data_IF_317533475918
#
_entry.id   IF_317533475918
#
_cell.length_a   1.000
_cell.length_b   1.000
_cell.length_c   1.000
_cell.angle_alpha   90.00
_cell.angle_beta   90.00
_cell.angle_gamma   90.00
#
_symmetry.space_group_name_H-M   'P 1'
#
loop_
_entity.id
_entity.type
_entity.pdbx_description
1 polymer ?
#
# COMPACT_ATOMS: atom_id res chain seq x y z
N UNK A 1 -9.92 -14.39 -13.23
CA UNK A 1 -10.15 -12.93 -13.03
C UNK A 1 -9.05 -12.11 -13.15
N UNK A 2 -8.67 -11.51 -14.16
CA UNK A 2 -7.53 -10.18 -13.70
C UNK A 2 -7.30 -9.43 -12.24
N UNK A 3 -6.00 -8.93 -11.72
CA UNK A 3 -5.98 -8.64 -10.67
C UNK A 3 -6.88 -7.65 -10.35
N UNK A 4 -7.14 -7.13 -9.47
CA UNK A 4 -8.09 -6.29 -8.73
C UNK A 4 -6.75 -4.71 -8.52
N UNK A 5 -7.11 -3.90 -8.55
CA UNK A 5 -6.87 -2.01 -8.38
C UNK A 5 -7.55 -1.94 -6.91
N UNK A 6 -6.82 -1.27 -6.51
CA UNK A 6 -7.00 -0.14 -5.40
C UNK A 6 -6.26 0.91 -5.05
N UNK A 7 -7.16 2.22 -4.44
CA UNK A 7 -6.89 3.41 -4.18
C UNK A 7 -6.93 3.19 -2.38
N UNK A 8 -5.73 3.54 -2.52
CA UNK A 8 -5.74 3.99 -0.45
C UNK A 8 -5.35 4.70 0.08
N UNK A 9 -6.39 5.00 0.83
CA UNK A 9 -5.90 6.17 1.74
C UNK A 9 -5.32 6.25 3.06
N UNK A 10 -4.10 6.91 3.43
CA UNK A 10 -3.34 6.81 4.44
C UNK A 10 -3.86 8.04 5.24
N UNK A 11 -4.17 8.20 6.78
CA UNK A 11 -4.08 9.23 7.32
C UNK A 11 -3.23 9.16 8.58
N UNK A 12 -2.74 9.78 9.07
CA UNK A 12 -1.49 9.66 10.08
C UNK A 12 -2.58 9.27 11.37
N UNK A 13 -2.59 8.70 12.23
CA UNK A 13 -2.81 8.70 13.86
C UNK A 13 -2.32 10.50 14.26
N UNK A 14 -2.23 11.14 15.23
CA UNK A 14 -2.50 12.13 16.15
C UNK A 14 -1.07 11.98 16.55
N UNK A 15 -0.20 12.49 16.07
CA UNK A 15 1.07 12.37 16.75
C UNK A 15 2.17 11.36 15.97
N UNK A 16 2.38 10.48 15.27
CA UNK A 16 2.56 9.45 14.95
C UNK A 16 2.96 9.39 13.39
N UNK A 17 2.69 10.74 12.59
CA UNK A 17 3.29 10.99 11.20
C UNK A 17 4.95 10.74 11.52
N UNK A 18 5.68 11.67 12.45
CA UNK A 18 7.26 11.29 12.41
C UNK A 18 7.90 10.19 12.62
N UNK A 19 7.40 9.28 13.57
CA UNK A 19 7.34 7.93 13.98
C UNK A 19 7.15 7.21 12.58
N UNK A 20 6.33 7.27 11.69
CA UNK A 20 6.03 6.39 10.72
C UNK A 20 7.22 6.78 9.66
N UNK A 21 7.19 8.23 9.46
CA UNK A 21 8.08 8.67 8.63
C UNK A 21 9.80 8.02 8.79
N UNK A 22 10.76 8.32 10.31
CA UNK A 22 11.73 7.95 10.68
C UNK A 22 11.88 6.33 10.17
N UNK A 23 10.53 5.42 10.18
CA UNK A 23 10.93 3.97 9.60
C UNK A 23 10.62 3.80 8.24
N UNK A 24 10.36 4.57 7.50
CA UNK A 24 9.91 4.16 6.10
C UNK A 24 11.23 4.71 6.06
N UNK A 25 11.70 6.13 6.24
CA UNK A 25 13.22 6.05 5.47
C UNK A 25 14.61 5.09 5.88
N UNK A 26 14.52 4.72 6.97
CA UNK A 26 15.11 3.64 7.78
C UNK A 26 15.10 2.37 6.54
N UNK A 27 13.92 2.03 6.25
CA UNK A 27 13.56 0.65 5.48
C UNK A 27 14.20 0.85 3.97
N UNK A 28 14.03 2.26 3.38
CA UNK A 28 14.80 2.78 2.19
C UNK A 28 16.36 2.71 2.02
N UNK A 29 16.77 3.44 3.51
CA UNK A 29 18.49 2.90 3.28
C UNK A 29 18.88 2.36 2.64
N UNK A 30 20.39 1.76 2.06
CA UNK A 30 20.86 0.89 1.35
C UNK A 30 21.12 -0.36 2.90
N UNK A 31 20.95 -1.41 2.39
CA UNK A 31 20.68 -2.64 3.53
C UNK A 31 19.51 -2.57 4.45
N UNK A 32 18.59 -1.57 4.21
CA UNK A 32 16.97 -1.29 4.93
C UNK A 32 15.97 -2.35 5.07
N UNK A 33 16.23 -2.99 3.61
CA UNK A 33 15.16 -3.93 3.87
C UNK A 33 14.13 -3.77 2.72
N UNK A 34 13.53 -3.10 2.45
CA UNK A 34 13.01 -2.08 1.43
C UNK A 34 12.57 -2.78 0.00
N UNK A 35 13.69 -3.27 -0.88
CA UNK A 35 13.58 -3.91 -1.92
C UNK A 35 13.00 -5.40 -1.53
N UNK A 36 13.64 -6.42 -0.35
CA UNK A 36 13.05 -7.18 -0.11
C UNK A 36 11.73 -7.25 0.34
N UNK A 37 11.00 -6.26 1.13
CA UNK A 37 10.02 -6.05 1.32
C UNK A 37 9.14 -6.23 -0.03
N UNK A 38 9.39 -5.46 -0.57
CA UNK A 38 8.61 -5.16 -2.16
C UNK A 38 8.36 -6.47 -2.86
N UNK A 39 9.62 -7.14 -2.46
CA UNK A 39 9.79 -8.38 -3.15
C UNK A 39 9.09 -9.36 -2.74
N UNK A 40 8.91 -9.70 -0.89
CA UNK A 40 8.09 -10.67 -0.46
C UNK A 40 6.42 -9.83 -0.74
N UNK A 41 6.17 -9.14 -0.78
CA UNK A 41 4.42 -8.51 -1.07
C UNK A 41 4.31 -8.84 -2.42
N UNK A 42 4.78 -8.65 -3.45
CA UNK A 42 4.77 -8.86 -4.67
C UNK A 42 4.65 -10.82 -4.92
N UNK A 43 5.39 -11.42 -3.98
CA UNK A 43 5.60 -13.23 -4.01
C UNK A 43 3.79 -13.23 -3.69
N UNK A 44 3.75 -12.67 -2.36
CA UNK A 44 2.93 -12.77 -1.92
C UNK A 44 0.85 -11.92 -2.13
N UNK A 45 1.30 -11.97 -3.32
CA UNK A 45 0.23 -10.98 -4.21
C UNK A 45 -0.26 -9.95 -4.18
N UNK A 46 0.94 -8.45 -3.78
CA UNK A 46 0.34 -7.24 -3.49
C UNK A 46 1.66 -6.52 -4.35
N UNK A 47 0.93 -5.58 -4.91
CA UNK A 47 2.38 -4.42 -5.81
C UNK A 47 1.71 -3.15 -5.50
N UNK A 48 2.22 -2.37 -4.69
CA UNK A 48 2.32 -0.81 -4.72
C UNK A 48 3.11 -0.07 -6.12
N UNK A 49 2.01 0.49 -6.57
CA UNK A 49 2.77 1.05 -8.11
C UNK A 49 2.73 2.23 -7.99
N UNK A 50 2.12 3.22 -6.71
CA UNK A 50 2.58 4.76 -6.16
C UNK A 50 2.03 4.99 -4.93
N UNK A 51 3.01 5.48 -4.36
CA UNK A 51 2.76 6.57 -3.04
C UNK A 51 3.20 7.65 -3.31
N UNK A 52 1.88 8.59 -3.29
CA UNK A 52 1.62 10.21 -3.30
C UNK A 52 1.32 10.42 -2.21
N UNK A 53 2.57 11.04 -1.15
CA UNK A 53 1.74 12.01 0.18
C UNK A 53 1.84 13.28 -0.66
N UNK A 54 0.89 14.05 0.42
CA UNK A 54 0.27 15.52 0.09
C UNK A 54 1.02 16.50 0.91
N UNK A 55 1.25 16.16 2.56
CA UNK A 55 1.63 16.53 3.19
C UNK A 55 2.27 16.19 4.44
N UNK A 56 3.29 16.40 5.54
CA UNK A 56 4.26 15.49 6.39
C UNK A 56 3.07 14.85 7.18
N UNK A 57 2.08 15.17 7.12
CA UNK A 57 1.21 14.73 8.53
C UNK A 57 -0.28 14.18 7.75
N UNK A 58 0.05 14.02 6.18
CA UNK A 58 -1.01 13.18 5.62
C UNK A 58 -2.13 14.19 5.10
N UNK A 59 -2.77 13.96 4.21
CA UNK A 59 -2.96 11.93 3.77
C UNK A 59 -1.94 11.79 2.44
N UNK A 60 -1.76 10.48 2.65
CA UNK A 60 -0.92 9.67 1.62
C UNK A 60 -1.52 9.13 0.95
N UNK A 61 -1.76 8.78 -0.10
CA UNK A 61 -2.45 8.11 -1.41
C UNK A 61 -1.56 6.89 -1.94
N UNK A 62 -2.11 6.14 -2.52
CA UNK A 62 -1.51 4.51 -3.15
C UNK A 62 -2.58 4.11 -3.84
N UNK A 63 -1.86 3.69 -4.93
CA UNK A 63 -2.38 2.58 -6.02
C UNK A 63 -1.86 1.45 -5.80
N UNK A 64 -2.64 0.35 -5.50
CA UNK A 64 -2.27 -1.05 -5.15
C UNK A 64 -2.67 -1.74 -6.02
N UNK A 65 -1.80 -2.86 -6.22
CA UNK A 65 -2.35 -3.91 -7.51
C UNK A 65 -2.43 -5.50 -6.24
N UNK A 66 -3.64 -6.03 -6.02
CA UNK A 66 -3.87 -7.35 -5.74
C UNK A 66 -4.05 -8.52 -6.98
N UNK A 67 -3.28 -9.10 -6.71
CA UNK A 67 -3.70 -10.69 -7.35
C UNK A 67 -4.81 -11.41 -7.14
N UNK A 68 -5.10 -12.02 -8.31
CA UNK A 68 -6.42 -12.37 -8.57
C UNK A 68 -6.56 -13.30 -7.06
N UNK A 69 -8.03 -13.48 -6.54
CA UNK A 69 -9.12 -14.52 -5.44
C UNK A 69 -7.97 -13.85 -3.86
N UNK A 70 -7.20 -12.89 -4.06
CA UNK A 70 -7.48 -11.56 -2.42
C UNK A 70 -8.85 -11.50 -2.58
N UNK A 71 -8.88 -10.98 -1.62
CA UNK A 71 -10.22 -10.34 -0.97
C UNK A 71 -10.28 -9.03 -0.62
N UNK A 72 -10.90 -8.28 -1.03
CA UNK A 72 -10.80 -6.62 -0.26
C UNK A 72 -10.89 -6.69 1.37
N UNK A 73 -11.07 -7.50 2.02
CA UNK A 73 -10.66 -7.65 3.60
C UNK A 73 -9.48 -8.25 3.74
N UNK A 74 -8.79 -9.25 2.95
CA UNK A 74 -7.68 -9.76 3.13
C UNK A 74 -6.78 -9.19 2.56
N UNK A 75 -6.86 -7.95 1.38
CA UNK A 75 -6.12 -6.91 0.98
C UNK A 75 -6.19 -5.55 2.75
N UNK A 76 -7.35 -5.49 3.24
CA UNK A 76 -7.22 -4.57 4.13
C UNK A 76 -6.32 -4.79 5.51
N UNK A 77 -6.12 -6.12 5.90
CA UNK A 77 -5.39 -7.09 7.12
C UNK A 77 -4.34 -6.57 6.50
N UNK A 78 -3.38 -6.41 4.83
CA UNK A 78 -2.40 -6.77 4.62
C UNK A 78 -1.92 -5.02 5.01
N UNK A 79 -2.73 -4.04 4.51
CA UNK A 79 -2.13 -2.77 4.53
C UNK A 79 -2.17 -1.74 6.15
N UNK A 80 -3.11 -2.85 6.97
CA UNK A 80 -3.28 -2.49 8.26
C UNK A 80 -1.95 -2.95 9.26
N UNK A 81 -0.95 -4.76 8.77
CA UNK A 81 -0.27 -5.05 9.16
C UNK A 81 0.79 -5.07 9.06
N UNK A 82 1.69 -5.61 9.78
CA UNK A 82 3.23 -5.10 10.18
C UNK A 82 3.94 -5.02 8.51
N UNK A 83 3.41 -5.78 7.56
CA UNK A 83 4.15 -6.63 6.32
C UNK A 83 3.73 -5.10 5.14
N UNK A 84 2.26 -4.31 5.28
CA UNK A 84 1.94 -3.59 5.04
C UNK A 84 2.46 -2.17 5.18
N UNK A 85 1.87 -1.53 4.65
CA UNK A 85 2.40 0.50 4.67
C UNK A 85 2.44 0.30 6.50
N UNK A 86 1.83 -0.07 7.34
CA UNK A 86 1.64 0.54 8.82
C UNK A 86 2.95 0.28 9.64
N UNK A 87 3.71 -0.72 9.10
CA UNK A 87 4.86 -1.06 9.56
C UNK A 87 4.40 -2.12 11.00
N UNK A 88 2.94 -2.12 11.36
CA UNK A 88 2.50 -2.29 12.68
C UNK A 88 3.38 -1.58 13.69
N UNK A 89 2.80 0.14 13.37
CA UNK A 89 3.32 0.69 14.34
C UNK A 89 2.32 1.29 14.89
N UNK A 90 0.85 0.95 13.97
CA UNK A 90 -0.36 1.46 14.67
C UNK A 90 -0.48 3.13 14.52
N UNK A 91 0.39 3.54 12.81
CA UNK A 91 0.74 4.96 12.92
C UNK A 91 -0.60 5.45 12.30
N UNK A 92 -1.11 4.54 11.38
CA UNK A 92 -1.68 5.01 10.08
C UNK A 92 -3.44 4.16 10.38
N UNK A 93 -4.20 4.88 10.27
CA UNK A 93 -5.87 4.91 9.24
C UNK A 93 -5.64 4.31 8.09
N UNK A 94 -5.97 3.30 7.63
CA UNK A 94 -6.18 3.22 6.32
C UNK A 94 -7.73 2.79 5.58
N UNK A 95 -7.54 3.32 4.55
CA UNK A 95 -9.27 2.93 3.79
C UNK A 95 -8.67 2.73 2.61
N UNK A 96 -9.05 1.24 2.07
CA UNK A 96 -8.57 0.46 0.71
C UNK A 96 -10.24 0.09 0.16
N UNK A 97 -10.08 1.26 -0.72
CA UNK A 97 -11.24 1.49 -2.09
C UNK A 97 -11.12 0.40 -3.48
N UNK A 98 -11.54 -0.69 -3.83
CA UNK A 98 -11.29 -0.94 -4.92
C UNK A 98 -11.78 -0.29 -6.04
N UNK A 99 -11.00 0.13 -7.04
CA UNK A 99 -11.20 1.10 -8.19
C UNK A 99 -11.77 -0.09 -9.08
N UNK A 100 -13.46 0.40 -9.24
CA UNK A 100 -14.05 0.17 -10.35
C UNK A 100 -13.95 0.45 -12.34
N UNK A 101 -13.28 -0.91 -12.41
CA UNK A 101 -11.76 -0.88 -13.53
C UNK A 101 -13.44 -0.67 -14.79
N UNK A 102 -14.32 -1.23 -14.93
CA UNK A 102 -15.69 -0.64 -16.17
C UNK A 102 -15.61 0.56 -15.86
N UNK A 103 -16.26 1.46 -14.44
CA UNK A 103 -16.04 2.68 -15.08
C UNK A 103 -14.97 3.45 -15.48
N UNK A 104 -13.92 3.19 -14.87
CA UNK A 104 -11.99 3.49 -15.05
C UNK A 104 -12.30 3.01 -16.81
N UNK A 105 -12.58 2.26 -17.31
CA UNK A 105 -12.65 2.08 -18.82
C UNK A 105 -11.07 1.83 -18.75
N UNK A 106 -10.01 1.28 -18.21
CA UNK A 106 -9.01 0.85 -18.29
C UNK A 106 -8.17 0.93 -16.74
N UNK A 107 -6.94 0.19 -16.84
CA UNK A 107 -6.13 -0.01 -15.14
C UNK A 107 -5.50 1.52 -15.14
N UNK A 108 -5.35 1.73 -13.93
CA UNK A 108 -4.77 3.02 -13.27
C UNK A 108 -3.10 2.96 -13.72
N UNK A 109 -2.85 1.80 -14.06
CA UNK A 109 -1.28 1.03 -14.20
C UNK A 109 -1.17 -0.20 -14.81
N UNK A 110 0.02 -0.51 -16.00
CA UNK A 110 0.18 -1.45 -16.47
C UNK A 110 0.15 -2.68 -15.09
N UNK A 111 -0.65 -3.68 -15.90
CA UNK A 111 -0.76 -5.18 -14.70
C UNK A 111 0.50 -5.37 -13.95
N UNK A 112 1.23 -5.70 -13.38
CA UNK A 112 1.90 -6.63 -12.66
C UNK A 112 2.01 -7.76 -12.91
N UNK A 113 0.59 -8.23 -11.83
CA UNK A 113 -0.27 -9.92 -12.05
C UNK A 113 -0.62 -10.05 -13.21
N UNK A 114 0.19 -11.28 -13.91
CA UNK A 114 -0.33 -11.40 -15.62
C UNK A 114 -1.81 -12.79 -15.46
#
# INVERSE_FOLDING_TARGET
MASTFFHVQHEFRAGKAQQWWDTAQKAQAPGGGWDEAVTTNLEAGFYNHSFNPIAPEGPCFCIWEVREGITPEQFQAFIDGPNGPDFGLGAMMNICREINLELAGDTPYPRKFA
#
